data_IF_280748721637
#
_entry.id   IF_280748721637
#
_cell.length_a   1.000
_cell.length_b   1.000
_cell.length_c   1.000
_cell.angle_alpha   90.00
_cell.angle_beta   90.00
_cell.angle_gamma   90.00
#
_symmetry.space_group_name_H-M   'P 1'
#
loop_
_entity.id
_entity.type
_entity.pdbx_description
1 polymer ?
#
# COMPACT_ATOMS: atom_id res chain seq x y z
N UNK A 1 -6.59 -6.07 -9.19
CA UNK A 1 -7.22 -6.68 -8.36
C UNK A 1 -8.69 -6.07 -7.42
N UNK A 2 -9.67 -6.74 -7.92
CA UNK A 2 -10.86 -5.98 -7.68
C UNK A 2 -11.45 -6.89 -6.05
N UNK A 3 -10.61 -7.69 -5.88
CA UNK A 3 -11.04 -9.06 -4.48
C UNK A 3 -11.72 -9.57 -4.54
N UNK A 4 -13.07 -9.96 -5.60
CA UNK A 4 -14.24 -10.59 -5.64
C UNK A 4 -13.82 -11.94 -6.02
N UNK A 5 -12.74 -12.73 -6.26
CA UNK A 5 -12.96 -13.70 -6.51
C UNK A 5 -12.08 -14.64 -5.61
N UNK A 6 -12.48 -15.66 -5.44
CA UNK A 6 -11.86 -16.77 -4.15
C UNK A 6 -10.51 -17.14 -4.43
N UNK A 7 -9.29 -16.53 -5.32
CA UNK A 7 -8.12 -16.61 -5.44
C UNK A 7 -7.33 -15.49 -5.11
N UNK A 8 -7.53 -15.42 -4.07
CA UNK A 8 -6.48 -14.46 -3.56
C UNK A 8 -4.90 -15.14 -3.70
N UNK A 9 -4.19 -14.11 -4.33
CA UNK A 9 -2.60 -14.66 -5.00
C UNK A 9 -2.08 -13.38 -3.72
N UNK A 10 -2.39 -12.23 -3.08
CA UNK A 10 -1.64 -11.75 -2.40
C UNK A 10 -0.86 -12.08 -1.59
N UNK A 11 0.67 -11.95 -0.92
CA UNK A 11 0.84 -12.57 0.42
C UNK A 11 0.99 -11.14 1.45
N UNK A 12 0.51 -11.94 2.56
CA UNK A 12 0.16 -11.00 3.27
C UNK A 12 1.25 -11.49 4.83
N UNK A 13 1.39 -10.62 5.96
CA UNK A 13 2.08 -11.20 7.26
C UNK A 13 1.06 -11.79 7.96
N UNK A 14 0.11 -12.01 7.69
CA UNK A 14 -1.51 -12.73 8.50
C UNK A 14 -2.17 -11.19 9.37
N UNK A 15 -1.88 -10.30 8.95
CA UNK A 15 -3.19 -9.38 9.67
C UNK A 15 -3.95 -8.64 9.07
N UNK A 16 -4.01 -9.07 7.83
CA UNK A 16 -4.72 -8.73 6.69
C UNK A 16 -6.15 -9.93 6.54
N UNK A 17 -7.62 -9.30 6.56
CA UNK A 17 -8.43 -9.77 6.29
C UNK A 17 -9.33 -9.20 5.02
N UNK A 18 -10.15 -10.49 4.23
CA UNK A 18 -10.61 -10.36 2.82
C UNK A 18 -12.06 -9.46 3.21
N UNK A 19 -12.11 -8.76 4.09
CA UNK A 19 -14.32 -8.37 4.41
C UNK A 19 -13.76 -7.29 5.01
N UNK A 20 -13.78 -5.78 5.02
CA UNK A 20 -13.92 -4.88 6.15
C UNK A 20 -15.19 -5.13 6.73
N UNK A 21 -14.84 -5.09 7.76
CA UNK A 21 -15.72 -5.19 9.00
C UNK A 21 -15.69 -4.01 10.34
N UNK A 22 -14.91 -3.09 10.24
CA UNK A 22 -14.20 -2.02 11.39
C UNK A 22 -15.63 -1.36 11.50
N UNK A 23 -15.56 -0.60 12.17
CA UNK A 23 -16.37 0.72 12.60
C UNK A 23 -16.01 1.57 11.83
N UNK A 24 -15.15 2.41 11.71
CA UNK A 24 -14.99 2.84 10.67
C UNK A 24 -14.68 2.69 9.24
N UNK A 25 -13.91 1.77 8.97
CA UNK A 25 -13.48 1.16 7.66
C UNK A 25 -14.04 -0.04 7.39
N UNK A 26 -15.53 0.17 7.27
CA UNK A 26 -16.87 -1.21 7.27
C UNK A 26 -17.31 -1.81 5.60
N UNK A 27 -16.70 -1.09 4.65
CA UNK A 27 -17.07 -1.55 3.26
C UNK A 27 -15.89 -1.52 2.11
N UNK A 28 -15.65 -2.33 1.28
CA UNK A 28 -14.30 -2.00 -0.03
C UNK A 28 -15.24 -0.72 -0.70
N UNK A 29 -14.21 -0.10 -1.65
CA UNK A 29 -14.48 0.59 -2.31
C UNK A 29 -15.36 -0.34 -3.37
N UNK A 30 -15.23 -0.61 -3.63
CA UNK A 30 -16.37 -1.77 -4.84
C UNK A 30 -16.35 -3.18 -4.52
N UNK A 31 -17.67 -3.77 -4.32
CA UNK A 31 -18.20 -4.93 -4.08
C UNK A 31 -18.31 -4.88 -2.75
N UNK A 32 -18.03 -6.55 -2.28
CA UNK A 32 -17.68 -7.03 -0.92
C UNK A 32 -16.27 -7.09 -0.67
N UNK A 33 -15.58 -7.11 -1.56
CA UNK A 33 -13.85 -7.65 -0.95
C UNK A 33 -13.36 -6.48 -0.95
N UNK A 34 -12.37 -6.54 -0.14
CA UNK A 34 -10.80 -5.80 0.20
C UNK A 34 -10.06 -5.68 1.19
N UNK A 35 -8.72 -6.27 0.67
CA UNK A 35 -7.75 -6.36 1.36
C UNK A 35 -7.69 -5.18 2.75
N UNK A 36 -8.10 -5.66 4.56
CA UNK A 36 -8.21 -4.93 5.35
C UNK A 36 -7.26 -4.92 6.44
N UNK A 37 -7.32 -4.29 7.43
CA UNK A 37 -6.85 -4.93 8.89
C UNK A 37 -7.70 -4.53 9.47
N UNK A 38 -7.85 -5.56 10.12
CA UNK A 38 -8.89 -5.47 11.48
C UNK A 38 -8.25 -4.97 12.75
N UNK A 39 -8.89 -3.50 12.90
CA UNK A 39 -8.32 -3.43 14.63
C UNK A 39 -7.65 -1.95 14.96
N UNK A 40 -7.22 -1.72 15.72
CA UNK A 40 -5.68 -1.08 15.49
C UNK A 40 -4.50 -1.42 15.49
N UNK A 41 -3.32 -0.78 14.72
CA UNK A 41 -2.24 -1.57 14.61
C UNK A 41 -0.85 -1.07 15.18
N UNK A 42 -0.55 -1.87 16.54
CA UNK A 42 0.17 -2.01 17.34
C UNK A 42 1.71 -2.18 16.62
N UNK A 43 1.49 -2.33 15.09
CA UNK A 43 2.97 -3.22 14.43
C UNK A 43 2.81 -2.52 13.24
N UNK A 44 3.59 -2.90 12.44
CA UNK A 44 4.20 -2.81 11.19
C UNK A 44 3.15 -4.41 10.47
N UNK A 45 2.73 -3.93 9.40
CA UNK A 45 1.56 -4.95 8.96
C UNK A 45 2.27 -4.54 7.31
N UNK A 46 1.96 -6.24 6.54
CA UNK A 46 2.90 -6.00 4.96
C UNK A 46 1.56 -6.79 4.13
N UNK A 47 1.33 -5.88 2.74
CA UNK A 47 1.19 -6.45 1.88
C UNK A 47 1.79 -6.45 0.70
N UNK A 48 2.17 -7.58 0.01
CA UNK A 48 2.75 -8.14 -1.32
C UNK A 48 2.17 -8.12 -2.24
N UNK A 49 2.07 -7.68 -3.63
CA UNK A 49 1.16 -8.36 -4.71
C UNK A 49 2.04 -9.58 -5.20
N UNK A 50 1.57 -10.27 -6.57
CA UNK A 50 2.21 -11.06 -7.38
C UNK A 50 3.10 -10.03 -8.03
N UNK A 51 3.99 -10.99 -8.52
CA UNK A 51 5.22 -10.18 -9.25
C UNK A 51 4.61 -10.00 -10.79
N UNK A 52 4.86 -9.18 -11.38
CA UNK A 52 4.57 -8.35 -12.34
C UNK A 52 5.25 -8.34 -13.39
N UNK A 53 5.47 -8.49 -15.03
CA UNK A 53 6.32 -8.70 -15.65
C UNK A 53 6.02 -7.31 -16.39
N UNK A 54 6.61 -6.08 -16.57
CA UNK A 54 6.12 -5.03 -17.16
C UNK A 54 7.30 -4.28 -18.44
N UNK A 55 7.82 -5.74 -18.58
CA UNK A 55 9.35 -5.56 -19.40
C UNK A 55 8.77 -4.48 -20.66
N UNK A 56 7.77 -4.94 -20.93
CA UNK A 56 6.92 -4.86 -22.10
C UNK A 56 6.35 -3.34 -22.45
N UNK A 57 5.83 -2.92 -20.88
CA UNK A 57 5.21 -1.64 -21.31
C UNK A 57 6.14 -0.26 -21.08
N UNK A 58 5.84 0.51 -21.57
CA UNK A 58 6.79 1.93 -22.07
C UNK A 58 6.72 2.64 -21.15
N UNK A 59 5.15 2.77 -20.30
CA UNK A 59 4.89 3.51 -19.01
C UNK A 59 3.98 2.90 -18.24
N UNK A 60 4.71 1.74 -17.64
CA UNK A 60 3.74 1.02 -16.18
C UNK A 60 2.91 2.07 -15.71
N UNK A 61 1.47 1.59 -15.34
CA UNK A 61 0.63 2.70 -14.21
C UNK A 61 0.38 1.73 -13.29
N UNK A 62 -0.05 1.61 -12.07
CA UNK A 62 -0.13 1.33 -10.69
C UNK A 62 -1.85 2.29 -10.75
N UNK A 63 -2.49 1.85 -10.01
CA UNK A 63 -3.83 2.31 -9.68
C UNK A 63 -4.46 1.21 -8.71
N UNK A 64 -4.80 2.25 -7.22
CA UNK A 64 -5.43 0.94 -6.35
C UNK A 64 -6.15 2.26 -5.46
N UNK A 65 -7.26 2.15 -4.99
CA UNK A 65 -7.89 2.69 -3.76
C UNK A 65 -7.19 2.28 -2.39
N UNK A 66 -6.96 3.39 -1.72
CA UNK A 66 -6.91 3.35 -0.69
C UNK A 66 -7.68 3.93 0.36
N UNK A 67 -7.96 3.43 1.82
CA UNK A 67 -8.72 3.72 2.93
C UNK A 67 -7.88 3.96 4.16
N UNK A 68 -6.99 4.40 5.26
CA UNK A 68 -6.33 4.98 5.90
C UNK A 68 -7.06 4.84 7.24
N UNK A 69 -7.55 5.08 8.30
CA UNK A 69 -7.88 6.00 9.49
C UNK A 69 -6.38 5.94 10.48
N UNK A 70 -5.60 6.43 10.42
CA UNK A 70 -4.09 6.49 11.18
C UNK A 70 -3.67 7.78 11.78
N UNK A 71 -3.12 7.63 13.00
CA UNK A 71 -2.62 8.97 13.58
C UNK A 71 -1.47 9.57 12.95
N UNK A 72 -1.84 11.11 12.56
CA UNK A 72 -0.72 11.45 11.82
C UNK A 72 0.38 12.48 12.98
N UNK A 73 1.71 12.86 12.66
CA UNK A 73 2.53 11.63 12.08
C UNK A 73 3.34 10.63 12.49
N UNK A 74 2.50 9.83 13.66
CA UNK A 74 2.65 8.67 14.07
C UNK A 74 2.73 7.37 13.47
N UNK A 75 2.24 7.63 12.16
CA UNK A 75 1.33 6.10 11.31
C UNK A 75 0.71 7.03 10.46
N UNK A 76 1.08 5.64 9.77
CA UNK A 76 0.98 5.86 8.08
C UNK A 76 1.55 4.64 7.23
N UNK A 77 1.32 4.67 5.63
CA UNK A 77 1.98 4.21 4.62
C UNK A 77 2.55 4.17 3.79
N UNK A 78 3.43 3.23 3.19
CA UNK A 78 4.51 3.65 2.02
C UNK A 78 4.48 2.61 1.09
N UNK A 79 4.47 2.63 -0.17
CA UNK A 79 4.79 1.55 -1.34
C UNK A 79 6.05 1.68 -1.92
N UNK A 80 6.52 0.48 -1.45
CA UNK A 80 8.10 -0.10 -2.02
C UNK A 80 7.66 -1.44 -3.28
N UNK A 81 8.57 -1.80 -4.03
CA UNK A 81 8.71 -2.33 -5.25
C UNK A 81 10.37 -3.09 -4.98
N UNK A 82 9.95 -4.11 -5.75
CA UNK A 82 11.32 -5.45 -5.75
C UNK A 82 11.59 -5.72 -7.31
N UNK A 83 12.89 -5.61 -7.62
CA UNK A 83 13.34 -6.11 -8.88
C UNK A 83 14.15 -7.15 -9.08
N UNK A 84 14.51 -7.96 -7.46
CA UNK A 84 15.02 -8.94 -7.01
C UNK A 84 14.45 -10.22 -6.53
N UNK A 85 12.78 -10.32 -6.51
CA UNK A 85 12.63 -11.55 -5.86
C UNK A 85 12.13 -10.87 -4.50
N UNK A 86 11.76 -9.84 -4.30
CA UNK A 86 12.03 -9.61 -2.58
C UNK A 86 12.84 -9.46 -1.85
N UNK A 87 14.34 -9.46 -2.32
CA UNK A 87 15.68 -9.49 -1.61
C UNK A 87 15.73 -8.03 -0.89
N UNK A 88 15.50 -7.04 -1.91
CA UNK A 88 15.56 -5.84 -1.62
C UNK A 88 14.14 -5.05 -2.13
N UNK A 89 13.75 -4.36 -1.09
CA UNK A 89 12.83 -3.25 -1.12
C UNK A 89 13.30 -1.87 -1.76
N UNK A 90 12.85 -0.95 -2.69
CA UNK A 90 13.12 0.35 -2.76
C UNK A 90 11.98 1.24 -2.79
N UNK A 91 11.88 2.51 -1.89
CA UNK A 91 10.31 3.52 -2.29
C UNK A 91 10.17 3.60 -3.35
N UNK A 92 8.78 3.33 -3.48
CA UNK A 92 8.47 3.94 -5.17
C UNK A 92 8.01 5.68 -4.67
N UNK A 93 9.06 6.35 -5.51
CA UNK A 93 8.81 8.09 -5.28
C UNK A 93 9.31 8.84 -4.18
N UNK A 94 8.89 10.00 -4.13
CA UNK A 94 8.91 10.98 -2.47
C UNK A 94 7.98 11.34 -2.68
N UNK A 95 8.31 12.54 -1.25
CA UNK A 95 7.50 13.63 -0.82
C UNK A 95 7.87 14.83 -2.10
N UNK A 96 6.47 15.25 -2.59
CA UNK A 96 6.91 16.56 -3.42
C UNK A 96 7.24 15.78 -5.22
N UNK A 97 7.41 14.80 -5.51
CA UNK A 97 7.18 14.06 -6.84
C UNK A 97 6.15 14.56 -7.62
N UNK A 98 6.32 14.55 -8.94
CA UNK A 98 5.42 14.91 -10.21
C UNK A 98 4.03 14.57 -9.54
N UNK A 99 3.96 13.61 -9.09
CA UNK A 99 2.75 12.61 -9.14
C UNK A 99 2.15 13.01 -7.52
N UNK A 100 2.73 13.11 -6.57
CA UNK A 100 2.67 13.58 -5.30
C UNK A 100 1.88 11.92 -4.59
N UNK A 101 2.96 11.17 -4.59
CA UNK A 101 2.96 10.30 -3.77
C UNK A 101 2.03 10.06 -2.49
N UNK A 102 3.14 10.94 -1.89
CA UNK A 102 3.41 11.05 -0.42
C UNK A 102 3.12 12.56 0.25
N UNK A 103 2.50 13.02 1.02
CA UNK A 103 2.06 14.25 1.64
C UNK A 103 2.79 14.16 3.08
N UNK A 104 3.26 13.13 3.43
CA UNK A 104 4.50 13.49 4.51
C UNK A 104 6.02 12.70 4.29
N UNK A 105 6.83 13.52 4.94
CA UNK A 105 8.38 13.18 4.64
C UNK A 105 8.72 12.93 6.66
N UNK A 106 7.99 12.86 7.44
CA UNK A 106 8.03 12.59 8.35
C UNK A 106 7.54 11.67 9.58
N UNK A 107 6.90 10.31 8.66
CA UNK A 107 6.15 9.82 9.68
C UNK A 107 6.96 8.59 10.39
N UNK A 108 6.53 8.76 11.76
CA UNK A 108 7.72 8.17 12.83
C UNK A 108 7.62 6.60 12.73
N UNK A 109 6.61 5.62 12.49
CA UNK A 109 6.92 4.11 12.53
C UNK A 109 7.23 3.90 11.03
N UNK A 110 7.59 5.19 9.71
CA UNK A 110 8.44 4.56 8.97
C UNK A 110 9.60 5.38 8.83
N UNK A 111 10.26 5.88 9.99
CA UNK A 111 11.67 6.28 9.75
C UNK A 111 12.78 4.97 9.64
N UNK A 112 12.57 3.88 9.76
CA UNK A 112 13.98 2.93 9.61
C UNK A 112 13.31 2.58 8.25
N UNK A 113 12.13 2.38 7.66
CA UNK A 113 11.92 1.51 6.65
C UNK A 113 11.66 3.03 5.08
N UNK A 114 11.39 3.84 5.32
CA UNK A 114 11.18 4.54 4.16
C UNK A 114 11.72 5.99 4.43
N UNK A 115 12.97 6.14 5.64
CA UNK A 115 13.19 7.56 5.71
C UNK A 115 11.79 8.76 6.12
N UNK A 116 10.49 8.17 6.69
CA UNK A 116 9.76 8.81 6.91
C UNK A 116 8.96 9.28 5.91
N UNK A 117 9.08 8.97 4.77
CA UNK A 117 8.49 8.95 3.54
C UNK A 117 7.34 7.77 3.55
N UNK A 118 6.09 8.98 3.59
CA UNK A 118 4.56 7.82 3.39
C UNK A 118 3.36 8.85 3.27
N UNK A 119 2.65 8.25 3.18
CA UNK A 119 0.67 8.55 3.44
C UNK A 119 0.62 8.70 5.20
N UNK A 120 0.08 9.61 5.39
CA UNK A 120 -0.33 9.42 6.98
C UNK A 120 -2.00 10.16 6.72
N UNK A 121 -2.44 10.25 5.15
CA UNK A 121 -4.02 11.13 5.52
C UNK A 121 -4.55 10.45 4.22
N UNK A 122 -5.64 9.93 4.51
CA UNK A 122 -6.63 9.72 2.99
C UNK A 122 -6.30 10.32 1.40
N UNK A 123 -5.74 9.57 0.45
CA UNK A 123 -5.59 10.59 -0.65
C UNK A 123 -6.32 9.69 -1.65
N UNK A 124 -8.10 10.45 -2.02
CA UNK A 124 -8.80 9.34 -2.25
C UNK A 124 -8.38 9.01 -3.93
N UNK A 125 -7.29 8.96 -4.59
CA UNK A 125 -7.33 8.20 -5.32
C UNK A 125 -5.78 8.19 -5.84
N UNK A 126 -4.75 7.40 -5.44
CA UNK A 126 -3.85 7.14 -6.18
C UNK A 126 -3.77 5.98 -7.69
N UNK A 127 -3.07 6.97 -8.45
CA UNK A 127 -2.65 6.89 -9.98
C UNK A 127 -1.36 7.30 -9.90
N UNK A 128 -0.82 6.16 -10.66
CA UNK A 128 0.76 6.19 -10.24
C UNK A 128 1.40 5.34 -11.54
N UNK A 129 2.96 5.61 -11.80
CA UNK A 129 3.64 5.03 -13.17
C UNK A 129 5.14 4.37 -12.77
N UNK A 130 4.86 3.47 -12.39
CA UNK A 130 6.28 2.77 -12.71
C UNK A 130 6.39 1.22 -12.67
N UNK A 131 7.34 0.12 -12.13
CA UNK A 131 7.45 -1.20 -12.03
C UNK A 131 7.85 -1.62 -11.02
N UNK A 132 6.88 -3.42 -11.07
CA UNK A 132 7.62 -4.70 -9.89
C UNK A 132 6.79 -5.17 -9.02
N UNK A 133 6.82 -5.99 -8.19
CA UNK A 133 6.03 -6.57 -7.25
C UNK A 133 6.00 -5.52 -6.03
N UNK A 134 5.07 -5.04 -6.08
CA UNK A 134 4.70 -4.02 -4.84
C UNK A 134 4.31 -4.69 -3.70
N UNK A 135 5.10 -4.01 -2.82
CA UNK A 135 5.04 -3.87 -1.14
C UNK A 135 4.31 -3.15 -0.59
N UNK A 136 3.34 -2.63 0.51
CA UNK A 136 2.94 -1.71 0.72
C UNK A 136 2.88 -1.85 2.45
N UNK A 137 3.24 -0.96 2.95
CA UNK A 137 3.91 -1.06 4.60
C UNK A 137 2.51 -0.19 5.09
N UNK A 138 1.96 -0.47 6.06
CA UNK A 138 0.90 0.30 7.12
C UNK A 138 1.53 0.09 8.57
#
# INVERSE_FOLDING_TARGET
DDFETDTNIWINDGNWSYTPNGSIINAAHSGNHALFIPGDLDTVSLLISPCFDLSQITHPVIEFYQYMNVNDPASGGVLQYSIDNGNNWLNLGNEGDTLNWYNSSSIDSLNNISNGIGFSTNINRDVLRTDACFYDLF
#
